data_IF_469979369409
#
_entry.id   IF_469979369409
#
_cell.length_a   1.000
_cell.length_b   1.000
_cell.length_c   1.000
_cell.angle_alpha   90.00
_cell.angle_beta   90.00
_cell.angle_gamma   90.00
#
_symmetry.space_group_name_H-M   'P 1'
#
loop_
_entity.id
_entity.type
_entity.pdbx_description
1 polymer ?
#
# COMPACT_ATOMS: atom_id res chain seq x y z
N UNK A 1 -2.58 52.46 59.29
CA UNK A 1 -1.77 51.53 58.08
C UNK A 1 -1.93 51.73 56.64
N UNK A 2 -0.92 52.63 55.99
CA UNK A 2 -1.13 52.66 54.56
C UNK A 2 0.23 53.08 54.23
N UNK A 3 0.87 52.25 53.65
CA UNK A 3 2.49 52.40 53.02
C UNK A 3 2.30 52.35 51.89
N UNK A 4 2.64 53.36 50.70
CA UNK A 4 3.02 53.34 49.77
C UNK A 4 4.35 52.83 49.58
N UNK A 5 4.68 51.86 48.90
CA UNK A 5 5.79 51.60 48.35
C UNK A 5 5.97 51.40 46.95
N UNK A 6 6.78 52.47 46.67
CA UNK A 6 7.38 52.36 45.06
C UNK A 6 8.50 51.36 44.75
N UNK A 7 7.80 50.87 43.53
CA UNK A 7 8.82 49.76 43.10
C UNK A 7 9.86 50.08 42.33
N UNK A 8 11.21 49.75 42.63
CA UNK A 8 11.78 49.91 41.53
C UNK A 8 12.34 49.42 40.31
N UNK A 9 12.37 50.26 39.15
CA UNK A 9 12.84 49.42 37.55
C UNK A 9 13.74 48.59 37.92
N UNK A 10 13.36 47.34 37.45
CA UNK A 10 14.21 46.31 36.75
C UNK A 10 15.05 46.59 35.75
N UNK A 11 16.23 47.14 35.55
CA UNK A 11 17.19 46.91 33.98
C UNK A 11 17.81 45.75 34.10
N UNK A 12 16.99 45.25 32.45
CA UNK A 12 17.49 44.13 32.38
C UNK A 12 19.45 44.09 31.84
N UNK A 13 20.00 43.06 32.43
CA UNK A 13 21.53 42.89 32.32
C UNK A 13 21.44 42.52 30.58
N UNK A 14 22.38 43.13 29.99
CA UNK A 14 22.51 42.61 28.68
C UNK A 14 23.22 41.91 28.22
N UNK A 15 23.27 40.86 27.53
CA UNK A 15 24.02 39.59 27.23
C UNK A 15 25.75 39.90 26.64
N UNK A 16 26.46 39.70 27.00
CA UNK A 16 28.02 39.99 26.04
C UNK A 16 27.47 39.35 24.30
N UNK A 17 28.67 40.06 23.53
CA UNK A 17 28.45 39.79 22.33
C UNK A 17 29.59 38.52 21.71
N UNK A 18 28.91 37.59 20.92
CA UNK A 18 29.57 36.65 20.43
C UNK A 18 30.41 36.60 19.32
N UNK A 19 31.02 36.10 18.83
CA UNK A 19 31.90 35.55 17.59
C UNK A 19 30.51 35.45 16.66
N UNK A 20 30.07 35.01 16.74
CA UNK A 20 28.31 34.48 15.77
C UNK A 20 27.89 35.77 15.30
N UNK A 21 27.42 36.85 16.40
CA UNK A 21 27.44 37.89 16.15
C UNK A 21 28.36 38.92 15.32
N UNK A 22 29.20 38.68 15.78
CA UNK A 22 30.41 39.54 14.34
C UNK A 22 30.59 39.24 12.96
N UNK A 23 30.00 37.64 12.79
CA UNK A 23 30.22 37.40 11.66
C UNK A 23 28.86 37.34 10.51
N UNK A 24 27.86 36.93 11.42
CA UNK A 24 26.09 37.13 10.95
C UNK A 24 25.78 38.37 11.17
N UNK A 25 26.01 39.54 11.63
CA UNK A 25 25.16 40.52 12.04
C UNK A 25 23.57 40.20 12.71
N UNK A 26 23.77 41.09 13.63
CA UNK A 26 22.57 41.12 14.41
C UNK A 26 20.96 40.65 14.02
N UNK A 27 20.28 40.04 14.28
CA UNK A 27 18.67 39.42 13.82
C UNK A 27 18.31 40.57 14.61
N UNK A 28 18.28 41.56 14.15
CA UNK A 28 17.36 42.39 15.02
C UNK A 28 15.87 41.97 14.49
N UNK A 29 14.99 41.78 15.61
CA UNK A 29 13.52 41.78 15.57
C UNK A 29 12.81 43.24 14.87
N UNK A 30 12.54 43.33 13.63
CA UNK A 30 11.01 44.05 12.85
C UNK A 30 10.34 44.85 13.98
N UNK A 31 10.30 46.26 14.18
CA UNK A 31 9.31 46.79 15.46
C UNK A 31 7.88 46.30 14.94
N UNK A 32 7.43 45.98 15.94
CA UNK A 32 6.47 46.40 16.06
C UNK A 32 5.40 47.35 15.24
N UNK A 33 4.78 46.81 14.68
CA UNK A 33 4.12 48.00 13.72
C UNK A 33 2.65 47.38 14.48
N UNK A 34 1.92 48.50 15.35
CA UNK A 34 0.76 48.83 16.04
C UNK A 34 -0.20 49.13 14.49
N UNK A 35 -0.96 47.76 14.56
CA UNK A 35 -2.33 48.33 14.09
C UNK A 35 -3.22 49.03 15.05
N UNK A 36 -3.93 49.84 14.79
CA UNK A 36 -4.80 50.36 15.24
C UNK A 36 -6.73 49.82 14.84
N UNK A 37 -6.76 48.69 15.63
CA UNK A 37 -8.29 48.60 14.68
C UNK A 37 -9.18 49.28 14.58
N UNK A 38 -10.17 49.67 13.80
CA UNK A 38 -11.06 50.79 13.19
C UNK A 38 -12.36 50.71 14.60
N UNK A 39 -12.82 52.13 14.48
CA UNK A 39 -13.92 52.40 16.18
C UNK A 39 -15.29 51.44 15.38
N UNK A 40 -15.59 50.61 16.62
CA UNK A 40 -16.59 49.82 16.66
C UNK A 40 -17.47 51.34 16.62
N UNK A 41 -18.97 50.79 16.01
CA UNK A 41 -20.19 51.42 15.56
C UNK A 41 -20.62 51.26 17.46
N UNK A 42 -21.22 52.41 17.82
CA UNK A 42 -21.90 52.65 19.17
C UNK A 42 -23.36 51.92 18.74
N UNK A 43 -23.69 50.89 19.38
CA UNK A 43 -25.74 50.42 19.14
C UNK A 43 -25.97 51.26 20.57
N UNK A 44 -27.26 51.54 20.84
CA UNK A 44 -27.54 52.42 21.99
C UNK A 44 -28.40 51.06 22.88
N UNK A 45 -28.15 51.71 23.98
CA UNK A 45 -28.58 50.91 25.33
C UNK A 45 -29.71 50.71 25.48
N UNK A 46 -30.30 49.65 26.29
CA UNK A 46 -31.78 49.48 26.57
C UNK A 46 -31.90 48.78 27.76
N UNK A 47 -32.71 49.28 28.67
CA UNK A 47 -33.19 49.40 29.65
C UNK A 47 -32.53 47.98 30.75
N UNK A 48 -32.72 47.96 32.12
CA UNK A 48 -31.73 46.43 32.69
C UNK A 48 -33.70 46.00 33.08
N UNK A 49 -33.96 44.75 32.59
CA UNK A 49 -35.29 44.05 33.70
C UNK A 49 -34.44 42.70 34.98
N UNK A 50 -34.39 43.52 35.83
CA UNK A 50 -34.36 42.35 36.94
C UNK A 50 -34.75 40.94 36.48
N UNK A 51 -34.35 39.60 36.82
CA UNK A 51 -35.02 38.22 37.46
C UNK A 51 -33.68 37.51 37.88
N UNK A 52 -33.77 37.45 39.03
CA UNK A 52 -33.45 35.89 40.18
C UNK A 52 -32.54 35.21 39.77
N UNK A 53 -31.23 35.08 40.48
CA UNK A 53 -30.62 34.15 40.70
C UNK A 53 -30.99 33.31 41.78
N UNK A 54 -30.74 31.51 40.67
CA UNK A 54 -31.43 30.79 41.93
C UNK A 54 -30.34 29.74 41.55
N UNK A 55 -29.24 29.58 42.64
CA UNK A 55 -28.16 28.72 42.62
C UNK A 55 -28.51 27.25 42.38
N UNK A 56 -28.15 26.76 41.12
CA UNK A 56 -28.36 25.18 41.40
C UNK A 56 -26.76 24.90 40.97
N UNK A 57 -26.14 24.37 42.20
CA UNK A 57 -24.50 23.99 41.78
C UNK A 57 -24.64 22.69 40.70
N UNK A 58 -24.33 23.23 39.81
CA UNK A 58 -23.88 22.17 38.41
C UNK A 58 -22.32 22.48 38.72
N UNK A 59 -22.01 20.69 38.86
CA UNK A 59 -20.82 20.42 38.82
C UNK A 59 -20.31 20.33 37.46
N UNK A 60 -19.48 20.79 37.27
CA UNK A 60 -18.71 20.11 35.97
C UNK A 60 -17.87 19.27 35.87
N UNK A 61 -18.42 18.09 35.90
CA UNK A 61 -17.57 16.87 35.38
C UNK A 61 -17.43 16.99 34.26
N UNK A 62 -15.88 17.58 33.92
CA UNK A 62 -14.69 17.42 33.11
C UNK A 62 -15.14 16.03 33.05
N UNK A 63 -15.75 15.55 31.55
CA UNK A 63 -15.17 14.07 31.13
C UNK A 63 -14.60 14.40 29.83
N UNK A 64 -13.50 13.89 30.32
CA UNK A 64 -12.12 13.67 29.79
C UNK A 64 -12.53 12.94 28.41
N UNK A 65 -12.46 13.38 27.03
CA UNK A 65 -12.82 12.43 26.20
C UNK A 65 -11.98 11.23 26.41
N UNK A 66 -13.31 10.10 26.15
CA UNK A 66 -13.04 8.03 26.12
C UNK A 66 -11.53 8.27 25.29
N UNK A 67 -10.56 7.98 25.10
CA UNK A 67 -9.59 7.09 24.76
C UNK A 67 -10.10 6.32 23.93
N UNK A 68 -10.69 6.40 23.00
CA UNK A 68 -11.37 5.26 21.89
C UNK A 68 -10.07 4.26 21.79
N UNK A 69 -10.19 2.77 22.58
CA UNK A 69 -9.54 1.84 22.52
C UNK A 69 -9.02 1.49 21.29
N UNK A 70 -7.85 1.96 20.83
CA UNK A 70 -7.75 1.66 18.85
C UNK A 70 -7.15 0.23 19.04
N UNK A 71 -8.02 -0.32 18.50
CA UNK A 71 -7.76 -2.09 18.44
C UNK A 71 -6.39 -2.57 17.91
N UNK A 72 -5.42 -2.85 19.25
CA UNK A 72 -3.65 -3.38 18.73
C UNK A 72 -4.37 -4.12 18.06
N UNK A 73 -3.48 -3.70 16.94
CA UNK A 73 -3.16 -4.51 15.71
C UNK A 73 -2.11 -5.89 16.12
N UNK A 74 -2.62 -6.84 15.71
CA UNK A 74 -1.56 -7.97 16.69
C UNK A 74 -0.30 -7.79 15.90
N UNK A 75 0.46 -7.97 16.46
CA UNK A 75 2.08 -7.49 16.44
C UNK A 75 2.18 -8.30 14.79
N UNK A 76 2.72 -7.80 14.23
CA UNK A 76 3.17 -8.15 13.05
C UNK A 76 4.03 -9.01 12.79
N UNK A 77 3.66 -10.49 12.34
CA UNK A 77 5.12 -11.73 12.51
C UNK A 77 6.72 -11.37 11.92
N UNK A 78 7.29 -11.72 13.14
CA UNK A 78 9.20 -11.51 12.59
C UNK A 78 9.42 -11.45 11.74
N UNK A 79 9.87 -10.91 10.39
CA UNK A 79 10.49 -10.89 8.93
C UNK A 79 11.19 -12.09 9.03
N UNK A 80 11.20 -13.14 8.08
CA UNK A 80 11.98 -14.30 7.72
C UNK A 80 13.11 -14.15 7.18
N UNK A 81 14.34 -14.71 7.61
CA UNK A 81 15.71 -14.72 6.75
C UNK A 81 15.89 -14.85 5.62
N UNK A 82 16.14 -14.11 4.72
CA UNK A 82 16.38 -14.30 3.06
C UNK A 82 17.38 -15.24 2.75
N UNK A 83 17.14 -16.51 1.86
CA UNK A 83 18.32 -17.16 1.23
C UNK A 83 19.40 -15.99 0.75
N UNK A 84 20.43 -16.68 0.73
CA UNK A 84 21.58 -15.88 0.47
C UNK A 84 21.65 -15.70 -1.51
N UNK A 85 20.89 -16.67 -2.05
CA UNK A 85 20.31 -16.58 -3.50
C UNK A 85 18.57 -15.60 -3.81
N UNK A 86 18.64 -15.39 -3.25
CA UNK A 86 17.11 -14.53 -3.32
C UNK A 86 17.15 -13.55 -3.99
N UNK A 87 16.28 -13.44 -5.06
CA UNK A 87 16.42 -12.52 -6.05
C UNK A 87 16.18 -11.03 -5.43
N UNK A 88 16.97 -10.23 -6.10
CA UNK A 88 16.93 -8.85 -5.28
C UNK A 88 16.07 -7.86 -6.29
N UNK A 89 14.80 -7.19 -6.16
CA UNK A 89 14.21 -6.27 -6.67
C UNK A 89 14.58 -4.71 -5.65
N UNK A 90 14.90 -4.27 -6.73
CA UNK A 90 15.61 -2.52 -6.12
C UNK A 90 14.70 -2.03 -6.45
N UNK A 91 14.28 -0.78 -5.62
CA UNK A 91 13.69 0.39 -5.33
C UNK A 91 14.39 1.59 -5.69
N UNK A 92 13.94 2.37 -6.43
CA UNK A 92 14.21 3.75 -6.54
C UNK A 92 13.44 4.87 -6.27
N UNK A 93 13.71 5.63 -5.61
CA UNK A 93 12.53 6.75 -5.49
C UNK A 93 13.27 8.16 -4.58
N UNK A 94 12.09 8.56 -4.50
CA UNK A 94 11.68 9.60 -3.43
C UNK A 94 11.19 9.66 -2.37
N UNK A 95 11.24 10.14 -1.36
CA UNK A 95 10.15 9.96 -0.40
C UNK A 95 9.10 9.40 -0.29
N UNK A 96 8.22 9.61 -1.38
CA UNK A 96 7.21 8.82 -1.94
C UNK A 96 7.44 7.62 -2.30
N UNK A 97 8.76 7.30 -3.07
CA UNK A 97 9.10 5.47 -3.08
C UNK A 97 9.30 4.91 -2.35
N UNK A 98 10.14 6.12 -1.34
CA UNK A 98 10.57 5.36 0.19
C UNK A 98 9.13 4.66 0.91
N UNK A 99 8.56 5.37 0.79
CA UNK A 99 7.14 4.51 1.08
C UNK A 99 6.45 3.35 0.58
N UNK A 100 7.38 3.36 -0.88
CA UNK A 100 6.91 2.31 -1.83
C UNK A 100 8.07 1.16 -1.58
N UNK A 101 8.99 1.30 -1.26
CA UNK A 101 9.66 0.53 -0.83
C UNK A 101 9.55 -0.15 0.94
N UNK A 102 8.84 0.78 1.67
CA UNK A 102 8.80 0.09 2.63
C UNK A 102 7.45 -0.84 3.11
N UNK A 103 6.60 -0.30 1.86
CA UNK A 103 5.13 -1.54 1.48
C UNK A 103 5.65 -2.76 1.46
N UNK A 104 6.72 -2.51 0.62
CA UNK A 104 7.12 -3.69 -0.75
C UNK A 104 8.24 -4.80 0.61
N UNK A 105 9.23 -4.25 1.18
CA UNK A 105 9.10 -4.76 2.50
C UNK A 105 8.58 -5.70 3.74
N UNK A 106 7.14 -5.10 3.91
CA UNK A 106 6.71 -5.65 4.43
C UNK A 106 5.65 -6.25 3.69
N UNK A 107 5.12 -6.48 2.22
CA UNK A 107 4.74 -7.02 1.74
C UNK A 107 5.20 -8.68 1.25
N UNK A 108 6.58 -8.44 1.35
CA UNK A 108 7.71 -9.33 0.85
C UNK A 108 8.37 -10.11 2.46
N UNK A 109 8.11 -9.65 3.34
CA UNK A 109 8.70 -9.80 5.15
C UNK A 109 8.76 -11.47 5.11
N UNK A 110 8.06 -12.29 4.38
CA UNK A 110 7.38 -13.93 5.24
C UNK A 110 8.39 -14.63 3.79
N UNK A 111 8.51 -14.01 2.75
CA UNK A 111 9.00 -14.49 1.26
C UNK A 111 10.92 -14.69 1.35
N UNK A 112 11.10 -16.01 1.51
CA UNK A 112 12.91 -15.84 1.83
C UNK A 112 13.41 -15.65 0.17
N UNK A 113 12.62 -15.93 -1.12
CA UNK A 113 13.26 -15.64 -2.08
C UNK A 113 13.56 -14.75 -2.59
N UNK A 114 13.11 -13.47 -1.97
CA UNK A 114 13.22 -11.97 -2.29
C UNK A 114 13.45 -10.84 -1.19
N UNK A 115 14.29 -9.85 -1.80
CA UNK A 115 14.75 -9.46 -0.97
C UNK A 115 14.23 -7.55 -1.71
N UNK A 116 14.36 -6.82 -1.30
CA UNK A 116 13.76 -5.35 -1.34
C UNK A 116 15.59 -4.19 -1.16
N UNK A 117 16.21 -4.36 -2.48
CA UNK A 117 17.20 -2.85 -2.37
C UNK A 117 17.02 -2.13 -2.44
N UNK A 118 16.67 -1.12 -0.82
CA UNK A 118 16.40 0.29 -1.09
C UNK A 118 17.54 0.98 -1.21
N UNK A 119 17.15 2.00 -2.81
CA UNK A 119 18.26 2.88 -3.20
C UNK A 119 17.30 4.50 -3.34
N UNK A 120 16.56 4.34 -1.86
CA UNK A 120 15.66 6.11 -1.96
C UNK A 120 16.53 7.24 -1.55
N UNK A 121 16.37 8.14 -2.67
CA UNK A 121 17.09 9.45 -1.88
C UNK A 121 15.46 10.30 -2.07
N UNK A 122 15.14 10.67 -0.24
CA UNK A 122 13.85 11.44 -0.09
C UNK A 122 13.81 12.75 -0.54
N UNK A 123 14.98 13.48 -1.20
CA UNK A 123 14.68 15.04 -1.09
C UNK A 123 15.28 14.79 -2.99
N UNK A 124 15.13 13.83 -3.36
CA UNK A 124 15.75 13.69 -4.79
C UNK A 124 14.62 13.64 -5.89
N UNK A 125 14.88 14.27 -7.07
CA UNK A 125 13.98 14.15 -8.37
C UNK A 125 14.92 13.94 -9.47
N UNK A 126 14.31 14.82 -10.72
CA UNK A 126 15.44 14.75 -11.85
C UNK A 126 15.11 16.13 -12.32
N UNK A 127 14.84 17.14 -11.25
CA UNK A 127 15.02 18.40 -11.63
C UNK A 127 16.58 19.09 -10.81
N UNK A 128 16.65 18.78 -9.84
CA UNK A 128 17.93 18.92 -8.76
C UNK A 128 18.84 18.35 -9.19
N UNK A 129 19.37 18.05 -10.41
CA UNK A 129 20.93 17.61 -10.69
C UNK A 129 21.95 17.77 -9.57
N UNK A 130 21.86 18.78 -9.28
CA UNK A 130 22.98 19.25 -8.25
C UNK A 130 22.83 18.81 -6.71
N UNK A 131 21.66 18.17 -6.47
CA UNK A 131 21.36 17.65 -5.25
C UNK A 131 21.37 16.35 -5.29
N UNK A 132 21.22 15.69 -6.62
CA UNK A 132 21.11 14.16 -6.49
C UNK A 132 21.06 13.76 -7.98
N UNK A 133 21.76 13.58 -9.12
CA UNK A 133 21.55 13.31 -10.47
C UNK A 133 21.23 11.70 -10.56
N UNK A 134 20.38 11.49 -10.88
CA UNK A 134 19.90 9.90 -11.17
C UNK A 134 20.34 9.28 -12.69
N UNK A 135 20.20 10.39 -13.43
CA UNK A 135 20.94 9.86 -14.67
C UNK A 135 22.26 9.57 -14.45
N UNK A 136 22.93 10.37 -13.96
CA UNK A 136 24.53 9.91 -13.41
C UNK A 136 25.12 8.68 -12.35
N UNK A 137 24.33 8.43 -11.58
CA UNK A 137 24.31 7.21 -10.65
C UNK A 137 23.42 5.84 -11.00
N UNK A 138 22.47 6.01 -12.06
CA UNK A 138 21.68 4.75 -12.04
C UNK A 138 22.68 3.26 -12.35
N UNK A 139 23.98 3.93 -13.45
CA UNK A 139 24.19 2.79 -13.78
C UNK A 139 25.47 1.90 -12.77
N UNK A 140 25.90 3.04 -11.91
CA UNK A 140 26.81 2.57 -10.34
C UNK A 140 25.86 1.65 -9.81
N UNK A 141 24.80 2.35 -9.27
CA UNK A 141 23.89 1.11 -8.71
C UNK A 141 23.25 -0.03 -9.31
N UNK A 142 23.15 0.05 -10.82
CA UNK A 142 22.74 -1.00 -10.96
C UNK A 142 24.34 -2.21 -11.34
N UNK A 143 25.41 -1.91 -11.34
CA UNK A 143 26.57 -2.86 -11.38
C UNK A 143 26.43 -3.12 -10.06
N UNK A 144 26.36 -2.39 -8.87
CA UNK A 144 26.51 -2.86 -7.95
C UNK A 144 25.21 -3.85 -6.58
N UNK A 145 24.09 -3.73 -7.34
CA UNK A 145 22.93 -4.63 -6.63
C UNK A 145 22.24 -5.57 -7.81
N UNK A 146 22.89 -5.19 -8.83
CA UNK A 146 22.41 -6.54 -10.05
C UNK A 146 21.18 -7.21 -9.67
N UNK A 147 20.13 -6.18 -9.94
CA UNK A 147 18.63 -6.66 -9.43
C UNK A 147 17.84 -7.54 -10.55
N UNK A 148 17.41 -8.50 -9.71
CA UNK A 148 16.04 -9.20 -10.99
C UNK A 148 14.88 -8.35 -11.64
N UNK A 149 14.67 -7.47 -11.10
CA UNK A 149 13.97 -6.19 -11.12
C UNK A 149 14.04 -4.41 -10.61
N UNK A 150 13.51 -3.49 -11.45
CA UNK A 150 13.69 -2.78 -10.57
C UNK A 150 12.28 -1.73 -10.65
N UNK A 151 12.35 -1.25 -9.38
CA UNK A 151 11.12 -0.11 -9.31
C UNK A 151 11.37 1.00 -9.36
N UNK A 152 10.73 1.76 -9.68
CA UNK A 152 11.06 3.22 -9.79
C UNK A 152 10.08 4.26 -9.51
N UNK A 153 9.93 5.05 -8.46
CA UNK A 153 8.84 5.97 -7.72
C UNK A 153 9.63 7.24 -7.64
N UNK A 154 9.19 7.77 -8.51
CA UNK A 154 9.87 9.62 -8.31
C UNK A 154 9.34 10.53 -8.89
N UNK A 155 8.92 11.53 -8.23
CA UNK A 155 8.58 13.03 -8.93
C UNK A 155 8.18 13.76 -7.90
N UNK A 156 7.81 13.36 -6.53
CA UNK A 156 6.97 14.55 -5.90
C UNK A 156 7.83 15.55 -5.44
N UNK A 157 9.09 15.48 -5.91
CA UNK A 157 10.05 16.98 -5.72
C UNK A 157 10.21 18.07 -6.22
N UNK A 158 9.48 17.69 -7.63
CA UNK A 158 10.03 17.90 -9.30
C UNK A 158 9.31 19.44 -9.68
N UNK A 159 8.35 19.38 -8.90
CA UNK A 159 7.49 20.52 -9.20
C UNK A 159 8.28 22.21 -8.94
N UNK A 160 9.67 22.09 -9.61
CA UNK A 160 10.66 22.95 -9.44
C UNK A 160 10.37 23.60 -10.86
N UNK A 161 11.36 24.69 -11.03
CA UNK A 161 11.79 25.17 -12.12
C UNK A 161 13.23 24.58 -12.34
N UNK A 162 13.33 24.53 -14.17
CA UNK A 162 14.47 24.24 -14.77
C UNK A 162 15.33 25.07 -15.11
N UNK A 163 16.94 25.19 -14.56
CA UNK A 163 17.70 26.71 -15.73
C UNK A 163 18.14 26.21 -16.65
N UNK A 164 17.96 26.33 -18.01
CA UNK A 164 18.50 25.91 -18.97
C UNK A 164 19.02 27.14 -19.83
N UNK A 165 19.93 26.95 -20.32
CA UNK A 165 21.06 28.30 -20.74
C UNK A 165 20.67 29.81 -20.07
N UNK A 166 20.80 29.52 -18.41
CA UNK A 166 21.00 30.99 -17.26
C UNK A 166 19.55 31.27 -17.41
N UNK A 167 18.27 30.21 -18.05
CA UNK A 167 16.94 31.31 -18.04
C UNK A 167 16.47 29.97 -17.21
N UNK A 168 15.92 30.45 -15.80
CA UNK A 168 14.52 29.95 -15.44
C UNK A 168 13.34 29.78 -16.19
N UNK A 169 12.97 28.26 -16.12
CA UNK A 169 12.04 27.65 -16.91
C UNK A 169 10.63 27.20 -15.60
N UNK A 170 9.87 27.78 -15.70
CA UNK A 170 8.80 27.10 -14.94
C UNK A 170 8.33 25.68 -15.24
N UNK A 171 7.89 25.20 -14.42
CA UNK A 171 7.12 23.92 -14.37
C UNK A 171 5.86 23.64 -15.46
N UNK A 172 5.88 22.64 -16.21
CA UNK A 172 4.81 22.70 -17.34
C UNK A 172 4.83 23.39 -18.11
N UNK A 173 6.10 24.44 -18.32
CA UNK A 173 6.45 25.38 -19.88
C UNK A 173 6.61 24.18 -20.46
N UNK A 174 6.46 24.57 -21.85
CA UNK A 174 6.62 23.56 -23.24
C UNK A 174 8.19 23.03 -22.87
N UNK A 175 8.94 24.07 -22.75
CA UNK A 175 10.78 24.10 -22.62
C UNK A 175 11.03 23.31 -21.52
N UNK A 176 9.96 23.25 -20.07
CA UNK A 176 10.54 23.11 -19.53
C UNK A 176 9.84 21.14 -19.35
N UNK A 177 9.12 20.89 -20.17
CA UNK A 177 8.46 19.54 -20.32
C UNK A 177 9.55 19.22 -21.00
N UNK A 178 9.79 19.27 -22.00
CA UNK A 178 10.89 18.92 -23.33
C UNK A 178 12.22 18.85 -22.56
N UNK A 179 12.68 19.43 -21.88
CA UNK A 179 14.25 18.96 -20.57
C UNK A 179 13.97 18.06 -19.94
N UNK A 180 12.94 17.81 -19.32
CA UNK A 180 12.23 17.42 -18.12
C UNK A 180 12.15 16.04 -18.82
N UNK A 181 11.42 15.83 -19.68
CA UNK A 181 11.03 14.16 -20.72
C UNK A 181 12.60 13.97 -21.09
N UNK A 182 13.27 14.70 -21.72
CA UNK A 182 14.52 14.30 -22.07
C UNK A 182 15.35 13.85 -20.81
N UNK A 183 15.24 14.52 -19.67
CA UNK A 183 15.97 13.81 -18.44
C UNK A 183 15.60 12.09 -17.76
N UNK A 184 14.24 12.17 -17.91
CA UNK A 184 13.44 10.63 -17.78
C UNK A 184 13.73 10.29 -18.47
N UNK A 185 13.53 10.07 -19.78
CA UNK A 185 14.00 9.33 -20.63
C UNK A 185 15.38 9.11 -20.93
N UNK A 186 16.06 9.75 -20.77
CA UNK A 186 17.69 9.18 -20.50
C UNK A 186 17.95 8.54 -19.67
N UNK A 187 17.27 8.62 -18.16
CA UNK A 187 17.38 7.33 -17.17
C UNK A 187 16.66 6.08 -17.64
N UNK A 188 15.81 6.30 -18.30
CA UNK A 188 14.80 4.80 -18.63
C UNK A 188 15.67 4.02 -19.64
N UNK A 189 16.37 4.96 -20.39
CA UNK A 189 16.99 4.26 -21.50
C UNK A 189 18.39 3.91 -21.11
N UNK A 190 19.15 4.25 -19.47
CA UNK A 190 20.38 3.53 -19.34
C UNK A 190 19.99 2.28 -18.58
N UNK A 191 18.53 2.04 -18.03
CA UNK A 191 18.02 1.14 -17.31
C UNK A 191 17.82 -0.01 -18.61
N UNK A 192 17.23 0.16 -19.74
CA UNK A 192 17.03 -0.52 -20.74
C UNK A 192 18.11 -0.99 -21.70
N UNK A 193 19.06 -0.19 -21.73
CA UNK A 193 20.51 -0.79 -22.14
C UNK A 193 21.39 -1.40 -21.04
N UNK A 194 20.99 -1.25 -20.19
CA UNK A 194 21.53 -2.24 -18.85
C UNK A 194 20.64 -3.45 -19.26
N UNK A 195 19.23 -3.43 -19.80
CA UNK A 195 18.86 -5.00 -19.82
C UNK A 195 17.95 -5.53 -18.61
N UNK A 196 17.45 -4.97 -17.73
CA UNK A 196 16.77 -4.73 -16.17
C UNK A 196 15.39 -4.76 -16.56
N UNK A 197 14.64 -5.60 -16.00
CA UNK A 197 13.12 -5.40 -16.02
C UNK A 197 12.82 -3.94 -15.37
N UNK A 198 11.76 -3.46 -15.66
CA UNK A 198 11.51 -1.94 -15.19
C UNK A 198 9.95 -1.85 -14.81
N UNK A 199 9.54 -1.60 -13.79
CA UNK A 199 8.61 -1.32 -13.92
C UNK A 199 8.49 0.44 -12.50
N UNK A 200 7.33 1.24 -12.85
CA UNK A 200 6.76 2.39 -12.90
C UNK A 200 5.95 2.70 -12.28
N UNK A 201 6.21 2.83 -10.84
CA UNK A 201 4.87 3.61 -10.00
C UNK A 201 4.45 4.78 -10.29
N UNK A 202 3.76 5.32 -10.67
CA UNK A 202 3.10 6.24 -10.85
C UNK A 202 3.06 7.36 -9.38
N UNK A 203 3.17 8.42 -9.64
CA UNK A 203 2.92 9.48 -7.87
C UNK A 203 1.70 9.59 -8.01
N UNK A 204 0.95 9.54 -6.57
CA UNK A 204 -0.44 9.80 -5.89
C UNK A 204 -0.79 11.07 -6.18
N UNK A 205 -1.88 11.13 -5.62
CA UNK A 205 -2.62 12.59 -5.55
C UNK A 205 -2.06 13.29 -4.57
N UNK A 206 -2.06 14.31 -4.59
CA UNK A 206 -1.60 15.46 -3.30
C UNK A 206 -3.16 16.36 -3.66
N UNK A 207 -2.63 16.82 -1.75
CA UNK A 207 -4.07 17.33 -1.39
C UNK A 207 -4.35 19.19 -1.57
N UNK A 208 -2.80 19.62 -2.12
CA UNK A 208 -3.17 21.07 -3.04
C UNK A 208 -3.10 20.32 -4.15
N UNK A 209 -4.54 21.10 -4.93
CA UNK A 209 -5.26 21.01 -5.92
C UNK A 209 -4.20 21.10 -7.19
N UNK A 210 -3.22 22.32 -7.13
CA UNK A 210 -1.97 22.39 -8.55
C UNK A 210 -1.13 21.40 -8.01
N UNK A 211 -0.64 21.02 -7.25
CA UNK A 211 0.34 19.57 -7.23
C UNK A 211 -0.33 18.29 -7.94
N UNK A 212 -1.30 18.03 -7.75
CA UNK A 212 -2.14 17.04 -8.15
C UNK A 212 -2.11 17.06 -9.36
N UNK A 213 -2.55 18.56 -10.25
CA UNK A 213 -2.73 18.85 -11.49
C UNK A 213 -0.96 18.47 -12.10
N UNK A 214 -0.44 18.72 -11.68
CA UNK A 214 1.39 18.78 -11.86
C UNK A 214 1.58 17.31 -11.83
N UNK A 215 1.40 16.65 -10.92
CA UNK A 215 1.92 14.92 -10.71
C UNK A 215 1.40 14.34 -11.77
N UNK A 216 -0.24 14.82 -12.28
CA UNK A 216 -0.91 13.97 -13.41
C UNK A 216 -0.39 14.10 -14.99
N UNK A 217 0.43 15.21 -14.81
CA UNK A 217 1.48 15.88 -15.93
C UNK A 217 2.39 14.58 -15.99
N UNK A 218 3.08 14.90 -14.82
CA UNK A 218 4.26 13.94 -14.83
C UNK A 218 4.27 12.60 -14.64
N UNK A 219 2.90 12.15 -14.05
CA UNK A 219 2.69 10.75 -14.55
C UNK A 219 2.47 10.17 -16.52
N UNK A 220 1.83 11.02 -16.84
CA UNK A 220 1.99 10.85 -18.24
C UNK A 220 3.48 10.69 -18.76
N UNK A 221 4.38 11.76 -18.80
CA UNK A 221 5.59 11.35 -18.82
C UNK A 221 6.53 10.25 -18.72
N UNK A 222 6.13 9.50 -17.57
CA UNK A 222 6.63 8.78 -17.06
C UNK A 222 6.08 7.19 -17.67
N UNK A 223 4.89 7.24 -18.04
CA UNK A 223 3.97 6.22 -18.46
C UNK A 223 4.80 5.78 -19.64
N UNK A 224 4.74 7.12 -20.53
CA UNK A 224 5.23 7.07 -21.86
C UNK A 224 6.47 6.84 -22.43
N UNK A 225 7.42 7.03 -21.26
CA UNK A 225 8.79 6.87 -21.46
C UNK A 225 9.15 5.83 -21.22
N UNK A 226 8.25 4.93 -19.71
CA UNK A 226 8.40 3.40 -19.27
C UNK A 226 7.88 2.90 -20.04
N UNK A 227 6.56 2.40 -21.00
CA UNK A 227 6.46 1.60 -21.74
C UNK A 227 7.19 1.84 -23.27
N UNK A 228 7.74 2.60 -23.95
CA UNK A 228 8.38 3.63 -24.89
C UNK A 228 9.52 2.13 -24.62
N UNK A 229 10.38 2.46 -23.37
CA UNK A 229 11.44 1.48 -23.04
C UNK A 229 11.12 -0.14 -22.92
N UNK A 230 9.68 -0.85 -23.13
CA UNK A 230 9.20 -1.99 -22.71
C UNK A 230 8.91 -2.50 -21.41
N UNK A 231 9.10 -1.28 -20.78
CA UNK A 231 8.58 -1.41 -19.49
C UNK A 231 7.13 -1.25 -18.85
N UNK A 232 7.09 -2.06 -17.66
CA UNK A 232 5.33 -1.46 -17.20
C UNK A 232 5.19 -0.33 -16.62
N UNK A 233 4.24 0.82 -16.57
CA UNK A 233 3.77 1.50 -15.52
C UNK A 233 2.38 0.71 -15.11
N UNK A 234 2.75 1.00 -13.57
CA UNK A 234 1.94 0.54 -12.30
C UNK A 234 0.89 2.14 -12.31
N UNK A 235 -0.01 2.36 -12.81
CA UNK A 235 -1.05 3.75 -12.15
C UNK A 235 -1.99 3.45 -11.29
N UNK A 236 -1.79 4.45 -10.29
CA UNK A 236 -1.98 3.74 -8.91
C UNK A 236 -3.43 5.09 -8.56
N UNK A 237 -3.52 6.40 -9.63
CA UNK A 237 -4.10 7.74 -9.55
C UNK A 237 -5.21 7.23 -8.34
N UNK A 238 -6.29 6.05 -9.23
CA UNK A 238 -7.66 5.92 -8.51
C UNK A 238 -7.52 4.86 -7.48
N UNK A 239 -6.85 4.46 -7.04
CA UNK A 239 -6.91 4.13 -5.54
C UNK A 239 -6.44 5.10 -4.92
N UNK A 240 -6.10 6.52 -4.71
CA UNK A 240 -5.99 7.32 -3.86
C UNK A 240 -6.79 8.60 -4.01
N UNK A 241 -8.03 8.57 -4.98
CA UNK A 241 -9.26 9.56 -5.00
C UNK A 241 -10.38 9.13 -4.70
N UNK A 242 -11.05 9.76 -4.48
CA UNK A 242 -12.44 9.91 -3.65
C UNK A 242 -13.72 9.32 -5.42
N UNK A 243 -14.65 9.04 -5.10
CA UNK A 243 -15.93 8.32 -5.83
C UNK A 243 -15.44 9.63 -7.17
N UNK A 244 -15.12 11.07 -6.76
CA UNK A 244 -15.18 12.18 -7.54
C UNK A 244 -13.82 12.60 -8.61
N UNK A 245 -13.00 11.72 -7.94
CA UNK A 245 -11.58 11.67 -8.87
C UNK A 245 -10.93 13.03 -7.96
N UNK A 246 -11.04 13.99 -6.72
CA UNK A 246 -9.99 14.36 -5.75
C UNK A 246 -9.75 14.00 -5.08
N UNK A 247 -8.50 14.27 -4.48
CA UNK A 247 -7.77 13.88 -3.73
C UNK A 247 -8.47 12.86 -2.41
N UNK A 248 -8.58 12.31 -1.72
CA UNK A 248 -8.67 11.35 -0.32
C UNK A 248 -7.74 11.34 0.61
N UNK A 249 -7.89 11.30 2.01
CA UNK A 249 -7.17 11.20 3.22
C UNK A 249 -7.42 9.53 3.27
N UNK A 250 -8.57 8.89 2.92
CA UNK A 250 -8.88 7.30 3.46
C UNK A 250 -9.24 7.20 2.09
N UNK A 251 -9.02 5.63 2.06
CA UNK A 251 -9.80 4.84 0.72
C UNK A 251 -9.61 3.36 0.92
N UNK A 252 -10.44 2.54 0.57
CA UNK A 252 -9.79 0.75 0.64
C UNK A 252 -8.50 0.87 0.58
N UNK A 253 -7.62 -0.09 1.81
CA UNK A 253 -7.03 -0.86 1.47
C UNK A 253 -6.99 -1.84 0.65
N UNK A 254 -5.62 -2.55 0.82
CA UNK A 254 -5.42 -4.11 -0.21
C UNK A 254 -6.40 -5.27 0.54
N UNK A 255 -6.91 -5.11 1.44
CA UNK A 255 -8.46 -5.92 2.23
C UNK A 255 -9.25 -5.62 1.46
N UNK A 256 -9.45 -4.48 1.05
CA UNK A 256 -11.16 -3.89 0.77
C UNK A 256 -11.83 -3.14 1.94
N UNK A 257 -11.00 -2.97 3.00
CA UNK A 257 -11.09 -2.24 4.23
C UNK A 257 -10.80 -0.50 4.15
N UNK A 258 -11.70 0.23 4.56
CA UNK A 258 -11.69 1.44 4.63
C UNK A 258 -10.97 1.67 6.06
N UNK A 259 -9.26 2.54 5.34
CA UNK A 259 -8.02 2.54 5.51
C UNK A 259 -7.85 4.07 5.59
N UNK A 260 -7.20 4.71 6.24
CA UNK A 260 -6.32 6.21 6.01
C UNK A 260 -5.21 5.76 5.23
N UNK A 261 -4.88 6.56 4.04
CA UNK A 261 -4.04 6.37 2.98
C UNK A 261 -3.07 7.35 2.93
N UNK A 262 -3.74 8.40 3.50
CA UNK A 262 -2.62 10.04 3.59
C UNK A 262 -2.78 10.53 4.56
N UNK A 263 -1.24 11.22 5.55
CA UNK A 263 -1.52 11.99 6.53
C UNK A 263 -2.22 13.46 6.08
N UNK A 264 -1.97 13.43 7.63
CA UNK A 264 -2.97 15.46 7.64
C UNK A 264 -2.54 16.19 6.80
N UNK A 265 -1.31 16.47 6.95
CA UNK A 265 -1.01 17.33 5.47
C UNK A 265 -0.99 17.16 4.21
N UNK A 266 -1.40 15.51 3.65
CA UNK A 266 -1.87 15.41 2.92
C UNK A 266 -0.86 14.93 1.39
N UNK A 267 0.00 15.06 2.38
CA UNK A 267 1.72 14.98 1.25
C UNK A 267 2.23 13.36 1.43
N UNK A 268 2.19 12.95 3.25
CA UNK A 268 2.75 12.24 3.25
C UNK A 268 1.88 10.71 3.46
N UNK A 269 2.29 9.46 3.53
CA UNK A 269 1.38 8.08 3.08
C UNK A 269 1.60 7.71 4.40
N UNK A 270 0.56 7.20 5.07
CA UNK A 270 0.80 6.39 6.22
C UNK A 270 0.97 4.98 5.87
N UNK A 271 0.98 4.19 6.78
CA UNK A 271 1.29 2.44 6.56
C UNK A 271 0.66 1.65 5.76
N UNK A 272 -0.51 1.92 6.19
CA UNK A 272 -1.55 1.32 4.76
C UNK A 272 -1.71 1.96 3.16
N UNK A 273 -1.40 3.58 3.22
CA UNK A 273 -1.20 3.51 1.76
C UNK A 273 -0.03 3.47 1.67
N UNK A 274 1.14 3.09 2.04
CA UNK A 274 2.26 2.71 1.51
C UNK A 274 2.19 1.07 0.94
N UNK A 275 1.59 -0.17 1.51
CA UNK A 275 1.10 -1.24 1.93
C UNK A 275 0.44 -0.80 0.50
N UNK A 276 -0.56 -0.50 0.12
CA UNK A 276 -1.25 -0.46 -0.98
C UNK A 276 -0.33 0.52 -2.25
N UNK A 277 0.30 1.49 -2.10
CA UNK A 277 1.47 1.43 -3.18
C UNK A 277 1.92 -0.05 -3.52
N UNK A 278 2.90 -0.23 -2.61
CA UNK A 278 3.67 -1.93 -2.83
C UNK A 278 2.27 -2.59 -3.77
N UNK A 279 1.22 -2.21 -3.27
CA UNK A 279 0.41 -3.71 -4.13
C UNK A 279 -0.17 -3.63 -5.41
N UNK A 280 0.15 -2.27 -5.68
CA UNK A 280 0.32 -1.85 -7.31
C UNK A 280 1.38 -2.43 -8.28
N UNK A 281 2.42 -2.56 -7.49
CA UNK A 281 3.83 -2.94 -7.77
C UNK A 281 3.96 -4.55 -8.32
N UNK A 282 3.21 -4.94 -7.05
CA UNK A 282 3.08 -6.43 -7.24
C UNK A 282 2.76 -7.38 -8.13
N UNK A 283 1.73 -6.80 -8.99
CA UNK A 283 1.01 -7.49 -10.13
C UNK A 283 2.20 -7.20 -11.34
N UNK A 284 2.87 -6.25 -12.28
CA UNK A 284 3.78 -6.11 -12.85
C UNK A 284 5.31 -6.99 -12.22
N UNK A 285 5.22 -7.17 -11.10
CA UNK A 285 6.29 -7.62 -10.99
C UNK A 285 6.18 -9.22 -10.27
N UNK A 286 5.07 -9.88 -10.33
CA UNK A 286 4.68 -11.22 -10.58
C UNK A 286 4.42 -11.42 -11.97
N UNK A 287 4.71 -10.97 -12.74
CA UNK A 287 5.11 -11.09 -14.08
C UNK A 287 6.29 -11.39 -14.69
N UNK A 288 7.28 -10.14 -13.93
CA UNK A 288 8.79 -10.25 -14.25
C UNK A 288 9.42 -11.35 -13.31
N UNK A 289 9.04 -11.60 -12.12
CA UNK A 289 9.82 -12.60 -11.71
C UNK A 289 9.05 -14.13 -11.28
N UNK A 290 8.01 -14.33 -11.76
CA UNK A 290 7.22 -15.62 -11.69
C UNK A 290 7.07 -15.98 -10.21
N UNK A 291 7.20 -17.41 -10.10
CA UNK A 291 6.91 -17.83 -8.80
C UNK A 291 7.61 -17.52 -7.50
N UNK A 292 8.72 -16.79 -8.12
CA UNK A 292 9.44 -16.36 -6.72
C UNK A 292 8.42 -15.24 -6.10
N UNK A 293 7.48 -14.43 -6.74
CA UNK A 293 6.41 -13.40 -5.67
C UNK A 293 5.19 -14.32 -5.70
N UNK A 294 4.90 -15.78 -5.85
CA UNK A 294 3.97 -16.23 -5.51
C UNK A 294 3.55 -16.67 -3.96
N UNK A 295 2.26 -16.34 -3.52
CA UNK A 295 1.98 -16.25 -2.03
C UNK A 295 2.09 -17.31 -1.68
N UNK A 296 2.00 -18.45 -2.09
CA UNK A 296 2.37 -20.02 -1.79
C UNK A 296 3.99 -20.20 -1.54
N UNK A 297 5.14 -18.92 -1.85
CA UNK A 297 6.61 -19.61 -1.63
C UNK A 297 6.36 -18.86 -0.20
N UNK A 298 5.73 -18.64 0.05
CA UNK A 298 5.70 -18.61 1.98
C UNK A 298 5.29 -19.87 2.30
N UNK A 299 6.60 -20.83 3.21
CA UNK A 299 6.22 -21.36 3.90
C UNK A 299 5.08 -21.60 5.19
N UNK A 300 3.58 -22.83 5.21
CA UNK A 300 3.17 -22.52 5.78
C UNK A 300 3.28 -22.82 7.47
N UNK A 301 2.80 -22.26 8.24
CA UNK A 301 2.97 -23.03 9.18
C UNK A 301 2.73 -24.02 9.32
N UNK A 302 3.53 -25.88 9.81
CA UNK A 302 2.96 -27.00 9.37
C UNK A 302 3.71 -27.67 8.17
N UNK A 303 4.35 -26.73 7.27
CA UNK A 303 5.37 -27.59 6.25
C UNK A 303 6.56 -27.80 6.90
N UNK A 304 6.80 -29.43 6.51
CA UNK A 304 8.10 -30.04 7.21
C UNK A 304 8.63 -29.38 5.95
N UNK A 305 10.29 -29.53 6.06
CA UNK A 305 11.46 -29.10 5.35
C UNK A 305 11.13 -30.32 4.08
N UNK A 306 10.88 -29.94 2.95
CA UNK A 306 10.96 -30.26 1.65
C UNK A 306 12.10 -30.65 1.49
N UNK A 307 13.14 -31.90 0.92
CA UNK A 307 13.96 -31.51 0.74
C UNK A 307 14.36 -31.32 -0.86
N UNK A 308 15.36 -31.13 -0.98
CA UNK A 308 15.86 -29.75 -2.17
C UNK A 308 14.95 -31.19 -3.35
N UNK A 309 15.26 -30.59 -4.95
CA UNK A 309 14.59 -31.40 -6.05
C UNK A 309 15.89 -32.53 -6.40
N UNK A 310 15.24 -33.44 -5.98
CA UNK A 310 16.12 -34.69 -6.48
C UNK A 310 16.52 -34.36 -8.05
N UNK A 311 17.33 -34.62 -8.37
CA UNK A 311 17.75 -34.45 -10.15
C UNK A 311 17.00 -35.16 -10.98
N UNK A 312 16.10 -34.45 -11.57
CA UNK A 312 14.82 -35.49 -12.26
C UNK A 312 15.85 -36.25 -13.13
N UNK A 313 15.30 -37.58 -12.84
CA UNK A 313 16.03 -39.32 -13.65
C UNK A 313 15.14 -38.98 -14.85
N UNK A 314 15.76 -38.70 -16.18
CA UNK A 314 14.86 -38.93 -17.11
C UNK A 314 14.21 -40.27 -17.35
N UNK A 315 13.00 -39.51 -17.88
CA UNK A 315 11.89 -41.01 -17.50
C UNK A 315 12.54 -41.71 -18.66
N UNK A 316 12.43 -42.83 -18.18
CA UNK A 316 12.21 -43.94 -19.40
C UNK A 316 11.45 -43.70 -20.05
N UNK A 317 12.12 -43.71 -21.51
CA UNK A 317 11.33 -44.08 -22.88
C UNK A 317 10.08 -44.39 -22.50
N UNK A 318 8.65 -44.00 -22.79
CA UNK A 318 7.29 -44.54 -22.74
C UNK A 318 6.82 -44.22 -24.07
N UNK A 319 7.29 -45.27 -24.99
CA UNK A 319 6.36 -45.38 -26.19
C UNK A 319 4.90 -44.72 -25.99
N UNK A 320 4.73 -43.44 -27.03
CA UNK A 320 3.61 -42.80 -27.17
C UNK A 320 3.53 -43.34 -28.24
N UNK A 321 2.36 -44.00 -28.39
CA UNK A 321 1.56 -44.29 -29.36
C UNK A 321 1.06 -42.93 -30.12
N UNK A 322 1.22 -42.40 -31.41
CA UNK A 322 0.71 -41.15 -31.48
C UNK A 322 -0.78 -40.85 -31.27
N UNK A 323 -1.25 -39.60 -31.07
CA UNK A 323 -2.60 -39.37 -31.08
C UNK A 323 -3.66 -39.48 -32.57
N UNK A 324 -4.20 -40.48 -32.28
CA UNK A 324 -5.15 -40.42 -33.59
C UNK A 324 -6.04 -39.65 -33.91
N UNK A 325 -5.90 -38.91 -35.26
CA UNK A 325 -6.72 -37.41 -35.41
C UNK A 325 -8.36 -37.52 -35.39
N UNK A 326 -8.98 -37.21 -34.86
CA UNK A 326 -10.68 -37.06 -34.82
C UNK A 326 -11.25 -37.01 -36.13
N UNK A 327 -10.74 -36.85 -37.28
CA UNK A 327 -11.27 -37.04 -38.54
C UNK A 327 -10.88 -38.18 -39.30
N UNK A 328 -10.28 -38.89 -38.73
CA UNK A 328 -10.43 -40.49 -39.02
C UNK A 328 -11.40 -41.91 -38.52
N UNK A 329 -12.15 -41.26 -37.42
CA UNK A 329 -13.21 -41.68 -37.36
C UNK A 329 -14.74 -41.71 -37.80
N UNK A 330 -14.31 -43.25 -38.73
CA UNK A 330 -15.41 -43.91 -39.71
C UNK A 330 -16.30 -44.08 -38.28
N UNK A 331 -17.78 -42.73 -38.72
CA UNK A 331 -18.51 -42.92 -37.96
C UNK A 331 -19.68 -44.66 -38.14
N UNK A 332 -19.16 -45.93 -37.99
CA UNK A 332 -19.93 -47.11 -37.56
C UNK A 332 -20.08 -47.69 -35.91
N UNK A 333 -20.98 -46.57 -35.18
CA UNK A 333 -21.29 -47.92 -34.09
C UNK A 333 -20.31 -49.04 -33.39
N UNK A 334 -19.62 -48.56 -32.38
CA UNK A 334 -19.15 -49.65 -32.11
C UNK A 334 -19.16 -48.73 -30.08
N UNK A 335 -20.08 -49.00 -29.39
CA UNK A 335 -20.10 -48.68 -28.29
C UNK A 335 -19.32 -49.85 -27.07
N UNK A 336 -18.43 -49.82 -27.59
CA UNK A 336 -17.81 -50.71 -26.70
C UNK A 336 -16.37 -50.72 -26.63
N UNK A 337 -15.55 -50.02 -25.13
CA UNK A 337 -13.96 -50.11 -25.06
C UNK A 337 -13.84 -51.37 -25.20
N UNK A 338 -12.39 -51.73 -25.53
CA UNK A 338 -11.57 -52.95 -25.91
C UNK A 338 -11.28 -53.34 -24.64
N UNK A 339 -12.04 -54.02 -24.04
CA UNK A 339 -11.42 -54.88 -22.62
C UNK A 339 -12.06 -54.90 -21.22
N UNK A 340 -13.28 -54.33 -21.51
CA UNK A 340 -14.23 -53.68 -20.40
C UNK A 340 -15.71 -54.59 -20.24
N UNK A 341 -15.54 -56.23 -19.74
CA UNK A 341 -16.81 -56.46 -19.62
C UNK A 341 -17.55 -56.01 -18.16
N UNK A 342 -18.02 -55.33 -18.44
CA UNK A 342 -18.85 -54.34 -17.20
C UNK A 342 -20.57 -54.21 -17.43
N UNK A 343 -21.77 -55.29 -16.91
CA UNK A 343 -22.56 -55.22 -17.40
C UNK A 343 -23.65 -54.34 -17.12
N UNK A 344 -24.48 -54.04 -18.01
CA UNK A 344 -25.39 -52.59 -18.69
C UNK A 344 -25.56 -51.63 -17.30
N UNK A 345 -24.84 -50.29 -18.15
CA UNK A 345 -24.50 -48.98 -17.72
C UNK A 345 -26.29 -48.73 -16.86
N UNK A 346 -26.09 -48.68 -15.42
CA UNK A 346 -27.44 -47.93 -14.28
C UNK A 346 -27.28 -46.29 -15.19
N UNK A 347 -28.28 -45.91 -15.47
CA UNK A 347 -28.89 -44.42 -15.75
C UNK A 347 -28.33 -43.52 -15.15
N UNK A 348 -27.41 -42.16 -15.70
CA UNK A 348 -26.82 -41.24 -15.01
C UNK A 348 -27.79 -40.70 -14.00
N UNK A 349 -27.30 -40.80 -12.90
CA UNK A 349 -28.04 -40.47 -11.16
C UNK A 349 -27.51 -38.88 -11.10
N UNK A 350 -29.60 -37.92 -11.92
CA UNK A 350 -29.24 -36.89 -12.38
C UNK A 350 -28.87 -35.75 -10.60
N UNK A 351 -28.03 -35.14 -10.30
CA UNK A 351 -27.84 -34.19 -9.26
C UNK A 351 -29.20 -33.26 -9.20
N UNK A 352 -29.02 -32.99 -7.82
CA UNK A 352 -30.23 -32.30 -6.86
C UNK A 352 -30.76 -30.93 -7.69
N UNK A 353 -29.62 -30.24 -8.52
CA UNK A 353 -29.69 -28.94 -9.31
C UNK A 353 -30.71 -29.10 -10.65
N UNK A 354 -29.98 -30.83 -11.14
CA UNK A 354 -30.58 -31.06 -12.21
C UNK A 354 -32.60 -31.18 -12.17
N UNK A 355 -32.57 -32.17 -10.86
CA UNK A 355 -33.89 -32.69 -10.74
C UNK A 355 -35.00 -31.01 -10.20
N UNK A 356 -33.92 -30.39 -10.01
CA UNK A 356 -34.91 -29.02 -9.54
C UNK A 356 -35.21 -28.08 -11.14
N UNK A 357 -34.03 -28.36 -11.85
CA UNK A 357 -33.98 -27.45 -13.24
C UNK A 357 -35.07 -27.97 -13.89
N UNK A 358 -34.93 -29.17 -14.30
CA UNK A 358 -35.42 -30.66 -15.73
C UNK A 358 -36.77 -30.55 -15.26
N UNK A 359 -36.52 -31.54 -13.77
CA UNK A 359 -37.89 -32.22 -13.61
C UNK A 359 -38.70 -31.54 -12.72
N UNK A 360 -38.17 -29.66 -12.32
CA UNK A 360 -39.09 -29.18 -11.40
C UNK A 360 -39.00 -29.71 -9.72
N UNK A 361 -38.34 -30.73 -9.29
CA UNK A 361 -38.51 -31.40 -8.29
C UNK A 361 -37.48 -30.84 -7.27
N UNK A 362 -37.70 -29.99 -6.18
CA UNK A 362 -37.31 -29.67 -5.37
C UNK A 362 -37.13 -30.60 -4.37
N UNK A 363 -35.84 -30.53 -3.98
CA UNK A 363 -34.53 -31.63 -2.69
C UNK A 363 -35.54 -31.84 -1.31
N UNK A 364 -35.72 -32.30 -0.92
CA UNK A 364 -36.40 -33.28 0.26
C UNK A 364 -35.79 -32.22 1.71
N UNK A 365 -36.87 -31.41 1.95
CA UNK A 365 -35.88 -31.14 3.43
C UNK A 365 -35.46 -31.22 4.42
N UNK A 366 -34.56 -31.06 5.09
CA UNK A 366 -33.97 -31.60 6.15
C UNK A 366 -34.58 -30.70 7.37
N UNK A 367 -34.61 -31.61 8.68
CA UNK A 367 -34.54 -30.74 9.93
C UNK A 367 -33.50 -29.88 10.44
N UNK A 368 -33.75 -29.00 10.68
CA UNK A 368 -33.04 -27.67 11.28
C UNK A 368 -32.26 -26.61 10.16
N UNK A 369 -32.71 -26.99 8.48
CA UNK A 369 -32.01 -25.95 7.44
C UNK A 369 -33.19 -25.46 7.39
N UNK A 370 -32.93 -24.28 6.36
CA UNK A 370 -33.43 -23.45 6.57
C UNK A 370 -35.07 -23.45 5.52
N UNK A 371 -34.89 -24.39 4.78
CA UNK A 371 -35.55 -25.07 3.64
C UNK A 371 -36.55 -26.13 4.49
N UNK A 372 -36.41 -26.10 5.74
CA UNK A 372 -37.67 -26.96 6.19
C UNK A 372 -38.68 -26.69 7.29
N UNK A 373 -39.60 -26.34 5.89
CA UNK A 373 -41.09 -25.28 6.74
C UNK A 373 -41.96 -26.33 7.57
N UNK A 374 -41.62 -27.76 7.76
CA UNK A 374 -42.52 -28.70 8.59
C UNK A 374 -43.07 -28.41 9.70
N UNK A 375 -44.41 -28.20 10.38
CA UNK A 375 -44.84 -27.98 11.23
C UNK A 375 -45.76 -29.24 11.79
N UNK A 376 -45.74 -29.24 13.03
CA UNK A 376 -44.48 -29.32 14.52
C UNK A 376 -43.50 -29.78 14.45
N UNK A 377 -42.96 -28.27 14.70
CA UNK A 377 -41.12 -28.57 14.60
C UNK A 377 -40.75 -29.74 15.04
N UNK A 378 -39.72 -30.75 14.15
CA UNK A 378 -39.23 -31.99 15.41
C UNK A 378 -38.01 -31.71 15.48
N UNK A 379 -37.86 -32.18 16.94
CA UNK A 379 -36.42 -31.60 17.45
C UNK A 379 -35.17 -32.44 17.27
N UNK A 380 -33.93 -31.55 16.98
CA UNK A 380 -33.25 -31.82 16.03
C UNK A 380 -32.03 -33.09 17.14
N UNK A 381 -31.77 -33.67 16.99
CA UNK A 381 -30.67 -34.53 17.44
C UNK A 381 -29.41 -33.24 17.95
N UNK A 382 -28.90 -32.94 18.42
CA UNK A 382 -27.67 -32.30 18.93
C UNK A 382 -26.54 -33.15 19.13
N UNK A 383 -25.62 -33.29 17.92
CA UNK A 383 -24.62 -34.18 18.36
C UNK A 383 -24.22 -34.19 19.85
N UNK A 384 -23.93 -34.94 21.17
CA UNK A 384 -23.29 -34.63 22.00
C UNK A 384 -21.63 -34.23 22.18
N UNK A 385 -21.43 -33.01 22.57
CA UNK A 385 -19.78 -32.68 22.67
C UNK A 385 -19.19 -33.40 23.47
N UNK A 386 -18.09 -33.69 23.13
CA UNK A 386 -17.03 -33.98 24.23
C UNK A 386 -17.00 -33.57 25.20
N UNK A 387 -17.43 -34.36 26.90
CA UNK A 387 -17.11 -33.11 27.97
C UNK A 387 -15.64 -33.45 28.28
N UNK A 388 -14.82 -32.81 28.81
CA UNK A 388 -13.13 -32.63 29.11
C UNK A 388 -13.12 -33.16 30.45
N UNK A 389 -12.64 -34.76 30.75
CA UNK A 389 -12.41 -35.51 31.96
C UNK A 389 -11.27 -34.73 32.50
N UNK A 390 -11.12 -33.84 33.33
CA UNK A 390 -10.20 -33.36 34.51
C UNK A 390 -9.67 -34.67 35.06
N UNK A 391 -8.29 -35.41 34.79
CA UNK A 391 -8.09 -36.25 35.00
C UNK A 391 -6.87 -35.43 36.03
N UNK A 392 -7.30 -35.20 37.35
CA UNK A 392 -5.99 -35.14 38.07
C UNK A 392 -6.12 -36.40 39.36
N UNK A 393 -5.21 -37.03 38.61
CA UNK A 393 -4.95 -38.10 39.87
C UNK A 393 -3.23 -37.83 40.64
N UNK A 394 -3.29 -37.24 41.72
CA UNK A 394 -2.12 -37.46 42.26
C UNK A 394 -1.37 -38.81 42.83
N UNK A 395 -0.34 -38.78 42.14
CA UNK A 395 0.31 -40.09 42.17
C UNK A 395 1.12 -39.55 43.37
N UNK A 396 1.01 -40.45 44.77
CA UNK A 396 2.00 -40.72 45.93
C UNK A 396 2.45 -42.12 45.71
N UNK A 397 3.70 -42.15 45.68
CA UNK A 397 4.65 -43.53 46.03
C UNK A 397 5.01 -44.27 47.45
N UNK A 398 4.84 -45.63 48.06
CA UNK A 398 5.93 -45.98 47.95
C UNK A 398 6.36 -47.12 47.17
#
# INVERSE_FOLDING_TARGET
MLIIAAMPDASAQGRPKTLLDLFFGRREAPPDYYYDPPPRRVTRPSKPSTRNRSTSGRSTRSRAPAVADTPSRPPAPAPVEKNPDAKTVLVIGDFIGGGLAEGLEEALAQNPDVRVANRVNGSSGFVRTDHYDWPAKIKGILDEEKPAAIVVMIGANDRQPITIEGTSQDPRTPTWTAEYTKRVEGFVDTIKKAGYPLVWVGQPPFKPRGMSQDILAFNEIYRNATEKAGGSFADVWDGFVDESGNFALSGFDINGQTARLRANDGINITQAGKRKLAFYAEKPLRQLLGDALSPDAAPKPGDLPQPPPETAKIPAKIDRIAPVSLKDLDLDSGNELLGAHLGKSLAPIKSARDLLVIDGVAAKPQPGRADDFTWPRKPTLTAKQPVPTDDTTTGTTP
#
